data_IF_197945867041
#
_entry.id   IF_197945867041
#
_cell.length_a   1.000
_cell.length_b   1.000
_cell.length_c   1.000
_cell.angle_alpha   90.00
_cell.angle_beta   90.00
_cell.angle_gamma   90.00
#
_symmetry.space_group_name_H-M   'P 1'
#
loop_
_entity.id
_entity.type
_entity.pdbx_description
1 polymer ?
#
# COMPACT_ATOMS: atom_id res chain seq x y z
N UNK A 1 -1.25 -6.82 -20.19
CA UNK A 1 -0.28 -6.80 -21.14
C UNK A 1 0.62 -7.73 -21.87
N UNK A 2 0.76 -8.74 -20.84
CA UNK A 2 1.07 -10.06 -21.18
C UNK A 2 0.65 -11.38 -21.76
N UNK A 3 -0.88 -10.59 -22.24
CA UNK A 3 -1.80 -11.51 -22.68
C UNK A 3 -1.62 -11.69 -24.45
N UNK A 4 -1.42 -10.26 -24.72
CA UNK A 4 -1.45 -10.71 -26.58
C UNK A 4 -0.44 -11.80 -26.89
N UNK A 5 0.64 -12.31 -25.79
CA UNK A 5 1.87 -13.28 -26.73
C UNK A 5 1.08 -14.66 -26.48
N UNK A 6 0.75 -14.47 -25.68
CA UNK A 6 0.37 -16.12 -25.63
C UNK A 6 -0.98 -16.73 -26.17
N UNK A 7 -1.81 -15.93 -27.68
CA UNK A 7 -2.28 -16.32 -28.79
C UNK A 7 -1.60 -16.61 -29.67
N UNK A 8 -0.13 -16.25 -29.56
CA UNK A 8 0.67 -16.92 -30.82
C UNK A 8 1.07 -18.22 -30.96
N UNK A 9 1.52 -18.51 -29.19
CA UNK A 9 2.10 -20.27 -29.03
C UNK A 9 0.96 -21.16 -29.11
N UNK A 10 -0.42 -20.95 -29.31
CA UNK A 10 -1.11 -22.07 -28.83
C UNK A 10 -1.75 -22.55 -30.63
N UNK A 11 -1.70 -24.27 -30.64
CA UNK A 11 -2.51 -24.49 -31.71
C UNK A 11 -4.17 -24.46 -31.41
N UNK A 12 -5.24 -23.96 -32.86
CA UNK A 12 -6.34 -23.97 -32.25
C UNK A 12 -7.40 -24.96 -31.68
N UNK A 13 -7.29 -26.08 -31.83
CA UNK A 13 -8.25 -26.80 -31.55
C UNK A 13 -7.87 -27.10 -30.34
N UNK A 14 -6.84 -26.90 -29.58
CA UNK A 14 -6.81 -27.03 -28.03
C UNK A 14 -7.15 -25.19 -27.43
N UNK A 15 -7.40 -24.82 -28.31
CA UNK A 15 -7.91 -23.11 -27.69
C UNK A 15 -9.45 -23.02 -27.18
N UNK A 16 -10.61 -23.83 -27.55
CA UNK A 16 -11.71 -23.74 -27.35
C UNK A 16 -11.87 -23.96 -25.80
N UNK A 17 -10.98 -25.07 -25.24
CA UNK A 17 -11.11 -25.92 -23.80
C UNK A 17 -10.27 -25.11 -22.87
N UNK A 18 -9.37 -24.31 -23.26
CA UNK A 18 -7.83 -23.54 -22.19
C UNK A 18 -8.66 -21.92 -22.46
N UNK A 19 -9.21 -21.91 -23.58
CA UNK A 19 -10.30 -20.56 -23.63
C UNK A 19 -11.14 -20.22 -22.53
N UNK A 20 -12.22 -21.46 -21.96
CA UNK A 20 -12.74 -21.51 -20.85
C UNK A 20 -12.15 -21.27 -19.34
N UNK A 21 -11.26 -21.79 -19.27
CA UNK A 21 -10.12 -22.01 -18.27
C UNK A 21 -9.18 -20.60 -18.04
N UNK A 22 -9.09 -20.03 -18.89
CA UNK A 22 -8.41 -18.75 -19.51
C UNK A 22 -9.40 -17.76 -18.65
N UNK A 23 -10.70 -17.63 -19.12
CA UNK A 23 -11.16 -16.39 -18.91
C UNK A 23 -12.27 -17.14 -17.99
N UNK A 24 -12.02 -17.92 -17.17
CA UNK A 24 -11.97 -17.99 -15.60
C UNK A 24 -11.47 -17.84 -14.83
N UNK A 25 -9.97 -17.91 -14.68
CA UNK A 25 -8.91 -17.13 -14.12
C UNK A 25 -8.96 -16.02 -14.48
N UNK A 26 -9.29 -15.46 -15.45
CA UNK A 26 -8.92 -13.74 -15.56
C UNK A 26 -10.05 -13.25 -14.72
N UNK A 27 -11.24 -13.33 -14.63
CA UNK A 27 -12.61 -13.13 -13.87
C UNK A 27 -12.15 -13.34 -12.53
N UNK A 28 -11.81 -14.54 -11.65
CA UNK A 28 -11.41 -14.70 -10.72
C UNK A 28 -9.95 -13.68 -10.10
N UNK A 29 -9.04 -13.54 -11.05
CA UNK A 29 -7.99 -12.72 -10.80
C UNK A 29 -8.14 -11.07 -10.68
N UNK A 30 -9.59 -10.84 -11.84
CA UNK A 30 -9.28 -9.22 -11.49
C UNK A 30 -10.75 -9.33 -10.38
N UNK A 31 -11.36 -10.56 -9.73
CA UNK A 31 -12.22 -10.09 -8.91
C UNK A 31 -11.59 -10.27 -7.23
N UNK A 32 -10.57 -11.22 -7.25
CA UNK A 32 -9.51 -10.88 -6.34
C UNK A 32 -8.34 -9.32 -5.95
N UNK A 33 -8.18 -8.83 -7.06
CA UNK A 33 -7.81 -7.73 -6.95
C UNK A 33 -8.61 -6.67 -6.94
N UNK A 34 -9.69 -6.97 -7.28
CA UNK A 34 -10.60 -5.71 -6.44
C UNK A 34 -10.62 -6.11 -5.00
N UNK A 35 -11.03 -7.21 -4.90
CA UNK A 35 -11.12 -7.01 -3.57
C UNK A 35 -10.01 -6.66 -2.58
N UNK A 36 -8.77 -7.07 -2.35
CA UNK A 36 -7.83 -7.03 -2.69
C UNK A 36 -7.45 -5.50 -2.34
N UNK A 37 -7.42 -4.37 -3.36
CA UNK A 37 -7.84 -3.28 -3.72
C UNK A 37 -8.54 -2.59 -2.39
N UNK A 38 -9.49 -2.94 -2.25
CA UNK A 38 -10.71 -2.64 -1.28
C UNK A 38 -9.78 -2.46 -0.05
N UNK A 39 -9.82 -3.68 0.47
CA UNK A 39 -9.22 -4.00 1.48
C UNK A 39 -7.99 -3.49 1.88
N UNK A 40 -7.12 -3.19 1.01
CA UNK A 40 -6.16 -2.11 1.43
C UNK A 40 -5.76 -0.66 1.47
N UNK A 41 -7.22 -0.20 0.95
CA UNK A 41 -7.64 1.04 1.25
C UNK A 41 -8.80 1.73 2.35
N UNK A 42 -8.90 0.29 3.13
CA UNK A 42 -9.30 0.26 4.15
C UNK A 42 -8.23 0.31 5.48
N UNK A 43 -7.18 -0.41 4.94
CA UNK A 43 -5.98 -0.93 5.79
C UNK A 43 -4.80 0.65 6.04
N UNK A 44 -5.09 1.69 5.08
CA UNK A 44 -4.31 2.58 4.82
C UNK A 44 -4.94 3.64 5.63
N UNK A 45 -6.28 3.67 5.54
CA UNK A 45 -7.45 4.47 6.56
C UNK A 45 -6.89 4.70 7.90
N UNK A 46 -7.22 3.25 8.41
CA UNK A 46 -7.23 2.59 9.91
C UNK A 46 -5.66 3.15 10.07
N UNK A 47 -4.59 2.58 9.30
CA UNK A 47 -3.09 2.77 9.98
C UNK A 47 -3.14 4.57 10.11
N UNK A 48 -3.75 5.09 9.10
CA UNK A 48 -2.92 6.46 8.93
C UNK A 48 -4.07 7.55 10.40
N UNK A 49 -4.83 7.10 9.99
CA UNK A 49 -5.88 7.51 11.54
C UNK A 49 -5.12 6.86 13.01
N UNK A 50 -4.80 5.67 13.53
CA UNK A 50 -3.56 5.55 13.91
C UNK A 50 -2.53 6.11 14.56
N UNK A 51 -1.24 6.39 14.08
CA UNK A 51 -0.44 7.28 13.79
C UNK A 51 -0.87 8.46 13.88
N UNK A 52 -1.66 9.32 13.52
CA UNK A 52 -2.53 10.42 13.58
C UNK A 52 -2.99 10.59 15.10
N UNK A 53 -3.54 9.67 15.58
CA UNK A 53 -3.96 9.68 17.08
C UNK A 53 -2.69 9.33 17.99
N UNK A 54 -2.02 9.12 17.67
CA UNK A 54 -0.37 8.60 18.72
C UNK A 54 0.38 10.12 18.68
N UNK A 55 0.29 11.08 17.67
CA UNK A 55 1.02 12.14 17.35
C UNK A 55 0.23 13.41 17.83
N UNK A 56 -1.12 13.24 17.97
CA UNK A 56 -2.14 14.52 18.24
C UNK A 56 -2.65 14.24 19.92
N UNK A 57 -2.73 12.94 20.35
CA UNK A 57 -2.43 12.87 21.83
C UNK A 57 -1.76 13.19 23.04
N UNK A 58 -0.91 13.91 22.22
CA UNK A 58 0.02 14.74 23.30
C UNK A 58 -0.19 16.07 23.22
N UNK A 59 -1.36 16.60 22.41
CA UNK A 59 -1.40 17.81 22.58
C UNK A 59 -2.66 18.12 22.72
N UNK A 60 -3.67 17.38 22.59
CA UNK A 60 -5.45 17.91 22.56
C UNK A 60 -5.84 16.48 23.53
N UNK A 61 -6.90 17.05 24.06
CA UNK A 61 -7.70 15.69 24.80
C UNK A 61 -7.92 14.26 23.64
N UNK A 62 -7.97 13.29 24.88
CA UNK A 62 -8.27 11.92 24.12
C UNK A 62 -9.39 11.76 23.66
N UNK A 63 -9.39 11.79 21.90
CA UNK A 63 -10.31 11.56 20.72
C UNK A 63 -10.76 9.95 20.82
N UNK A 64 -12.00 9.39 20.58
CA UNK A 64 -11.63 8.29 20.04
C UNK A 64 -11.09 7.77 19.10
N UNK A 65 -10.87 6.75 18.44
CA UNK A 65 -10.31 6.44 17.08
C UNK A 65 -11.33 6.48 15.64
N UNK A 66 -12.42 6.42 16.16
CA UNK A 66 -13.34 6.22 15.39
C UNK A 66 -13.73 8.07 14.45
N UNK A 67 -13.26 8.87 15.22
CA UNK A 67 -13.35 10.30 14.85
C UNK A 67 -12.44 10.55 13.97
N UNK A 68 -11.04 10.07 14.30
CA UNK A 68 -9.85 9.73 13.34
C UNK A 68 -9.86 9.17 11.76
N UNK A 69 -10.73 8.42 11.88
CA UNK A 69 -10.94 7.26 11.14
C UNK A 69 -11.97 8.20 9.89
N UNK A 70 -13.00 8.80 10.51
CA UNK A 70 -13.73 9.93 9.76
C UNK A 70 -13.20 10.91 9.02
N UNK A 71 -11.94 11.98 10.35
CA UNK A 71 -11.41 12.33 9.63
C UNK A 71 -10.36 12.41 8.56
N UNK A 72 -9.89 11.36 8.46
CA UNK A 72 -8.74 10.87 7.54
C UNK A 72 -9.78 10.37 6.13
N UNK A 73 -10.99 10.04 6.24
CA UNK A 73 -11.92 9.65 5.54
C UNK A 73 -12.29 10.62 4.23
N UNK A 74 -12.40 11.66 4.97
CA UNK A 74 -12.87 12.97 4.47
C UNK A 74 -11.84 13.37 3.24
N UNK A 75 -10.68 14.06 3.44
CA UNK A 75 -9.73 14.15 2.19
C UNK A 75 -9.61 13.18 1.73
N UNK A 76 -9.95 11.90 1.97
CA UNK A 76 -9.64 10.80 0.90
C UNK A 76 -10.56 10.91 -0.15
N UNK A 77 -12.16 11.44 0.06
CA UNK A 77 -13.20 11.53 -0.62
C UNK A 77 -12.99 12.77 -1.38
N UNK A 78 -12.09 13.96 -0.96
CA UNK A 78 -12.06 15.18 -1.99
C UNK A 78 -10.77 14.61 -2.48
N UNK A 79 -9.69 14.00 -2.43
CA UNK A 79 -8.92 13.75 -3.47
C UNK A 79 -9.98 12.67 -4.63
N UNK A 80 -10.46 12.18 -4.35
CA UNK A 80 -10.95 10.78 -5.81
C UNK A 80 -12.06 11.97 -6.03
N UNK A 81 -12.39 13.28 -5.87
CA UNK A 81 -13.08 13.88 -6.62
C UNK A 81 -12.32 14.90 -7.43
N UNK A 82 -10.77 14.85 -7.44
CA UNK A 82 -9.77 15.47 -8.62
C UNK A 82 -9.55 14.53 -9.45
N UNK A 83 -10.26 14.76 -10.66
CA UNK A 83 -10.02 13.98 -12.06
C UNK A 83 -9.06 14.56 -12.85
N UNK A 84 -8.65 15.45 -12.39
CA UNK A 84 -7.03 16.14 -13.09
C UNK A 84 -6.08 15.35 -12.35
N UNK A 85 -5.72 14.21 -12.89
CA UNK A 85 -4.57 13.19 -12.24
C UNK A 85 -3.03 14.01 -12.24
N UNK A 86 -2.92 15.05 -13.34
CA UNK A 86 -1.75 15.76 -13.35
C UNK A 86 -1.41 16.68 -12.26
N UNK A 87 -2.76 16.86 -11.50
CA UNK A 87 -2.60 17.83 -10.60
C UNK A 87 -1.86 16.95 -8.85
N UNK A 88 -1.98 15.77 -9.15
CA UNK A 88 -1.56 14.41 -7.86
C UNK A 88 -0.03 14.24 -7.98
N UNK A 89 0.27 14.37 -9.26
CA UNK A 89 2.00 13.79 -9.44
C UNK A 89 2.75 14.91 -9.06
N UNK A 90 3.01 16.15 -9.39
CA UNK A 90 3.65 17.07 -8.20
C UNK A 90 3.48 16.89 -6.90
N UNK A 91 2.32 16.65 -6.37
CA UNK A 91 2.18 16.47 -4.90
C UNK A 91 2.96 14.72 -4.64
N UNK A 92 2.66 13.98 -4.97
CA UNK A 92 2.93 12.57 -4.78
C UNK A 92 4.67 12.74 -5.07
N UNK A 93 5.24 13.89 -5.74
CA UNK A 93 6.87 13.55 -5.85
C UNK A 93 6.93 14.43 -4.52
N UNK A 94 6.47 15.63 -4.20
CA UNK A 94 6.41 16.36 -2.68
C UNK A 94 6.74 15.36 -1.93
N UNK A 95 5.49 14.64 -1.68
CA UNK A 95 5.51 13.38 -0.65
C UNK A 95 6.51 12.55 0.00
N UNK A 96 7.22 11.95 -1.65
CA UNK A 96 8.46 11.17 -1.90
C UNK A 96 9.43 11.89 -0.95
N UNK A 97 9.74 13.04 -1.35
CA UNK A 97 10.85 14.15 -0.68
C UNK A 97 10.52 13.95 0.57
N UNK A 98 9.39 14.02 1.35
CA UNK A 98 9.50 14.38 2.76
C UNK A 98 9.55 12.73 2.92
N UNK A 99 9.29 11.95 2.99
CA UNK A 99 9.40 10.38 3.20
C UNK A 99 10.81 9.83 3.17
N UNK A 100 11.92 10.49 1.86
CA UNK A 100 13.21 10.34 2.22
C UNK A 100 13.64 11.29 3.37
N UNK A 101 12.96 12.33 3.42
CA UNK A 101 13.34 13.66 4.76
C UNK A 101 13.95 12.96 5.96
N UNK A 102 12.47 12.29 6.35
CA UNK A 102 11.70 11.48 7.20
C UNK A 102 12.69 10.40 7.92
N UNK A 103 13.01 9.81 6.18
CA UNK A 103 14.25 8.32 6.79
C UNK A 103 15.70 9.09 6.80
N UNK A 104 15.55 10.17 6.28
CA UNK A 104 16.99 10.63 6.82
C UNK A 104 17.13 10.99 8.15
N UNK A 105 16.09 11.39 9.03
CA UNK A 105 15.92 12.00 10.44
C UNK A 105 16.04 10.58 11.38
N UNK A 106 15.25 9.99 10.48
CA UNK A 106 15.15 8.21 11.47
C UNK A 106 16.81 7.52 11.90
N UNK A 107 17.26 7.49 10.34
CA UNK A 107 18.70 7.22 10.67
C UNK A 107 19.59 8.05 11.69
N UNK A 108 19.30 9.64 11.09
CA UNK A 108 20.35 10.51 12.35
C UNK A 108 20.31 10.23 13.65
N UNK A 109 19.02 9.97 14.21
CA UNK A 109 18.77 9.57 15.61
C UNK A 109 19.49 8.17 16.14
N UNK A 110 19.22 7.43 15.47
CA UNK A 110 20.03 6.11 15.38
C UNK A 110 21.60 6.01 15.60
N UNK A 111 22.21 6.68 14.43
CA UNK A 111 23.49 7.42 14.79
C UNK A 111 24.04 8.02 15.66
N UNK A 112 23.11 8.88 16.14
CA UNK A 112 23.24 9.66 17.45
C UNK A 112 23.68 9.03 18.72
N UNK A 113 22.73 8.42 19.11
CA UNK A 113 22.28 8.22 20.63
C UNK A 113 22.96 6.49 20.66
N UNK A 114 23.77 6.34 21.94
CA UNK A 114 24.20 4.79 21.94
C UNK A 114 23.47 3.84 21.85
N UNK A 115 22.83 2.92 21.22
CA UNK A 115 21.74 2.00 21.47
C UNK A 115 21.62 1.23 22.83
N UNK A 116 20.95 1.71 23.92
CA UNK A 116 20.60 1.73 25.21
C UNK A 116 19.90 0.10 24.94
N UNK A 117 20.29 -1.14 25.20
CA UNK A 117 19.44 -2.26 25.16
C UNK A 117 18.74 -2.98 26.71
N UNK A 118 19.08 -1.69 27.43
CA UNK A 118 18.92 -1.79 28.82
C UNK A 118 17.26 -1.58 29.29
N UNK A 119 16.36 -2.77 29.35
CA UNK A 119 15.30 -2.49 29.55
C UNK A 119 13.79 -2.86 28.14
N UNK A 120 14.31 -3.09 26.78
CA UNK A 120 14.03 -3.55 26.09
C UNK A 120 14.08 -5.23 25.37
N UNK A 121 12.59 -5.45 25.53
CA UNK A 121 12.46 -7.12 25.42
C UNK A 121 12.88 -6.99 23.89
N UNK A 122 14.07 -8.65 23.65
CA UNK A 122 14.34 -8.17 22.24
C UNK A 122 13.17 -9.23 21.58
N UNK A 123 12.07 -9.67 22.23
CA UNK A 123 11.31 -9.94 20.84
C UNK A 123 9.61 -9.75 21.42
N UNK A 124 8.82 -9.25 20.92
CA UNK A 124 7.16 -8.70 21.24
C UNK A 124 6.78 -10.13 21.65
N UNK A 125 6.03 -9.73 21.92
CA UNK A 125 4.40 -10.34 22.97
C UNK A 125 3.97 -11.48 21.46
N UNK A 126 4.02 -12.42 21.47
CA UNK A 126 3.59 -13.64 20.52
C UNK A 126 2.04 -12.83 19.86
N UNK A 127 1.25 -12.01 20.36
CA UNK A 127 -0.08 -11.30 20.02
C UNK A 127 0.02 -10.31 19.31
N UNK A 128 1.27 -9.96 19.19
CA UNK A 128 1.82 -8.64 17.91
C UNK A 128 2.40 -9.37 16.47
N UNK A 129 2.84 -10.52 16.69
CA UNK A 129 3.33 -11.27 15.35
C UNK A 129 2.06 -10.60 14.17
N UNK A 130 0.49 -10.78 14.30
CA UNK A 130 -0.14 -10.85 13.29
C UNK A 130 0.50 -9.52 12.71
N UNK A 131 0.18 -8.13 13.55
CA UNK A 131 0.39 -6.90 13.35
C UNK A 131 1.58 -6.55 12.89
N UNK A 132 2.18 -7.11 12.89
CA UNK A 132 3.97 -6.86 13.09
C UNK A 132 3.81 -7.55 10.83
N UNK A 133 3.96 -8.68 10.60
CA UNK A 133 3.58 -9.64 9.72
C UNK A 133 2.22 -8.73 8.72
N UNK A 134 1.34 -8.10 9.15
CA UNK A 134 0.50 -7.65 8.31
C UNK A 134 1.23 -6.27 7.55
N UNK A 135 1.82 -5.26 9.04
CA UNK A 135 2.20 -4.59 8.26
C UNK A 135 3.29 -4.25 7.14
N UNK A 136 4.36 -5.73 7.45
CA UNK A 136 5.27 -6.03 6.18
C UNK A 136 4.69 -6.34 5.02
N UNK A 137 3.63 -7.44 4.81
CA UNK A 137 3.10 -7.57 3.90
C UNK A 137 2.17 -6.73 3.13
N UNK A 138 1.66 -5.75 3.79
CA UNK A 138 1.39 -4.10 3.04
C UNK A 138 2.81 -3.50 2.71
N UNK A 139 3.69 -3.70 3.38
CA UNK A 139 4.72 -2.79 2.59
C UNK A 139 5.17 -3.72 1.23
N UNK A 140 4.72 -4.39 1.37
CA UNK A 140 5.26 -5.14 -0.18
C UNK A 140 4.58 -5.14 -1.15
N UNK A 141 3.53 -4.88 -0.61
CA UNK A 141 1.96 -4.54 -2.09
C UNK A 141 2.61 -3.83 -3.27
N UNK A 142 3.44 -2.56 -3.17
CA UNK A 142 3.73 -2.29 -4.57
C UNK A 142 4.25 -2.85 -5.43
N UNK A 143 4.92 -4.19 -5.08
CA UNK A 143 5.61 -5.02 -6.33
C UNK A 143 4.94 -5.16 -7.24
N UNK A 144 3.00 -5.83 -7.01
CA UNK A 144 2.37 -6.31 -7.70
C UNK A 144 2.22 -5.37 -8.66
N UNK A 145 2.11 -4.00 -8.65
CA UNK A 145 1.62 -2.99 -9.49
C UNK A 145 2.63 -2.48 -10.57
N UNK A 146 4.50 -2.75 -10.05
CA UNK A 146 5.11 -2.44 -10.62
C UNK A 146 5.42 -2.69 -11.65
N UNK A 147 5.52 -4.33 -12.10
CA UNK A 147 5.75 -4.43 -13.15
C UNK A 147 5.08 -4.66 -14.39
N UNK A 148 3.43 -4.60 -14.30
CA UNK A 148 2.75 -4.13 -15.14
C UNK A 148 3.10 -2.79 -15.51
N UNK A 149 3.33 -1.46 -14.49
CA UNK A 149 3.27 -0.07 -15.46
C UNK A 149 4.82 0.06 -15.68
N UNK A 150 6.32 -0.34 -15.82
CA UNK A 150 7.17 -0.47 -16.10
C UNK A 150 6.85 -1.49 -17.99
N UNK A 151 5.99 -2.35 -17.95
CA UNK A 151 5.76 -2.23 -19.38
C UNK A 151 5.24 -1.70 -20.05
N UNK A 152 4.15 -0.62 -19.35
CA UNK A 152 3.58 0.77 -20.04
C UNK A 152 4.45 2.26 -20.31
N UNK A 153 6.00 2.39 -19.99
CA UNK A 153 6.74 3.53 -19.95
C UNK A 153 7.22 3.50 -21.64
N UNK A 154 7.38 4.37 -21.93
CA UNK A 154 7.86 4.68 -23.36
C UNK A 154 9.47 4.58 -23.01
N UNK A 155 10.09 4.51 -21.52
CA UNK A 155 11.57 4.13 -21.72
C UNK A 155 11.75 3.73 -20.29
N UNK A 156 11.70 2.07 -20.74
CA UNK A 156 11.71 1.41 -19.08
C UNK A 156 13.10 1.46 -18.28
#
# INVERSE_FOLDING_TARGET
FSFFSTRFFFPPELLNNWCFFIFLSDTLLTFFLLVYQLGTCCVYVVFISENLKSAIDSYVTPIKLEYYMLATLLPLIFINWIRNLKLLAPFSTAANGITLASFGIILYFIFRDPISFEGKHAVGTVQDFPLFFGTVLFALEAIGVMIPLENEMDNP
#
